data_IF_707924236339
#
_entry.id   IF_707924236339
#
_cell.length_a   1.000
_cell.length_b   1.000
_cell.length_c   1.000
_cell.angle_alpha   90.00
_cell.angle_beta   90.00
_cell.angle_gamma   90.00
#
_symmetry.space_group_name_H-M   'P 1'
#
loop_
_entity.id
_entity.type
_entity.pdbx_description
1 polymer ?
#
# COMPACT_ATOMS: atom_id res chain seq x y z
N UNK A 1 -17.10 41.75 34.68
CA UNK A 1 -15.93 41.67 33.88
C UNK A 1 -15.94 39.82 33.75
N UNK A 2 -16.10 39.62 32.44
CA UNK A 2 -16.05 38.20 32.04
C UNK A 2 -14.44 37.77 31.80
N UNK A 3 -13.92 37.15 32.49
CA UNK A 3 -12.75 36.18 32.27
C UNK A 3 -12.70 35.48 31.20
N UNK A 4 -11.13 35.79 30.44
CA UNK A 4 -10.73 35.33 29.50
C UNK A 4 -11.62 35.44 27.96
N UNK A 5 -12.94 36.50 27.79
CA UNK A 5 -14.05 36.49 26.89
C UNK A 5 -15.05 35.05 27.32
N UNK A 6 -15.11 34.77 28.53
CA UNK A 6 -15.90 33.17 28.37
C UNK A 6 -16.82 33.60 29.93
N UNK A 7 -18.37 33.57 30.01
CA UNK A 7 -19.36 33.54 31.21
C UNK A 7 -20.02 34.87 30.89
N UNK A 8 -20.69 35.43 31.87
CA UNK A 8 -21.47 36.20 32.42
C UNK A 8 -20.89 37.63 32.38
N UNK A 9 -21.12 38.58 31.93
CA UNK A 9 -20.81 40.17 32.26
C UNK A 9 -20.47 40.69 33.56
N UNK A 10 -21.90 40.06 34.07
CA UNK A 10 -22.38 40.32 35.93
C UNK A 10 -22.91 39.26 35.94
N UNK A 11 -22.86 38.48 37.35
CA UNK A 11 -24.03 37.95 38.07
C UNK A 11 -25.45 38.37 38.13
N UNK A 12 -25.37 39.80 38.07
CA UNK A 12 -26.52 40.68 38.53
C UNK A 12 -27.57 40.38 37.68
N UNK A 13 -28.71 40.12 37.50
CA UNK A 13 -30.00 39.44 36.80
C UNK A 13 -29.63 38.46 36.07
N UNK A 14 -28.80 37.37 36.19
CA UNK A 14 -28.97 36.44 35.93
C UNK A 14 -29.70 35.06 36.66
N UNK A 15 -29.87 35.05 37.80
CA UNK A 15 -30.07 34.64 38.94
C UNK A 15 -29.76 33.20 39.28
N UNK A 16 -28.43 33.41 39.27
CA UNK A 16 -26.98 32.03 39.49
C UNK A 16 -26.39 32.93 39.95
N UNK A 17 -25.16 32.29 40.79
CA UNK A 17 -24.13 32.65 41.01
C UNK A 17 -22.85 33.22 40.03
N UNK A 18 -23.21 32.99 39.04
CA UNK A 18 -22.22 33.20 37.92
C UNK A 18 -21.13 32.48 38.36
N UNK A 19 -21.06 31.22 38.60
CA UNK A 19 -20.34 30.05 38.48
C UNK A 19 -19.81 29.45 37.51
N UNK A 20 -18.06 29.57 36.44
CA UNK A 20 -17.65 28.44 35.05
C UNK A 20 -17.33 28.03 35.74
N UNK A 21 -17.67 26.74 34.97
CA UNK A 21 -16.77 25.40 35.04
C UNK A 21 -16.44 25.24 33.53
N UNK A 22 -15.11 25.03 33.77
CA UNK A 22 -14.58 24.53 32.26
C UNK A 22 -14.97 23.59 31.64
N UNK A 23 -15.26 22.53 29.83
CA UNK A 23 -16.03 21.87 29.89
C UNK A 23 -14.62 20.68 29.41
N UNK A 24 -14.44 19.63 30.95
CA UNK A 24 -13.39 18.71 30.89
C UNK A 24 -13.46 18.02 29.06
N UNK A 25 -14.79 17.64 28.32
CA UNK A 25 -15.05 17.08 27.46
C UNK A 25 -14.28 18.05 26.01
N UNK A 26 -14.53 19.12 26.51
CA UNK A 26 -13.57 20.11 25.06
C UNK A 26 -12.41 20.48 25.14
N UNK A 27 -11.61 20.04 26.15
CA UNK A 27 -10.08 19.90 26.67
C UNK A 27 -9.15 18.85 25.56
N UNK A 28 -10.14 17.85 25.26
CA UNK A 28 -9.41 17.21 24.04
C UNK A 28 -8.70 17.79 22.86
N UNK A 29 -8.94 19.23 22.55
CA UNK A 29 -7.87 19.90 21.57
C UNK A 29 -6.66 19.74 21.91
N UNK A 30 -6.41 19.86 23.07
CA UNK A 30 -4.95 20.36 23.41
C UNK A 30 -4.65 18.85 24.47
N UNK A 31 -5.50 17.75 24.59
CA UNK A 31 -5.11 16.50 24.58
C UNK A 31 -4.25 16.18 23.47
N UNK A 32 -3.16 15.38 24.18
CA UNK A 32 -2.10 15.44 22.63
C UNK A 32 -2.91 14.72 21.95
N UNK A 33 -2.44 15.01 20.26
CA UNK A 33 -2.51 14.27 19.35
C UNK A 33 -2.19 13.01 19.14
N UNK A 34 -2.37 12.12 19.94
CA UNK A 34 -2.25 10.59 20.58
C UNK A 34 -3.18 10.11 21.40
N UNK A 35 -4.09 10.95 22.12
CA UNK A 35 -5.39 10.36 22.91
C UNK A 35 -6.04 10.17 22.28
N UNK A 36 -7.01 11.16 21.75
CA UNK A 36 -8.39 11.12 21.01
C UNK A 36 -8.22 10.55 19.63
N UNK A 37 -6.59 11.11 19.27
CA UNK A 37 -6.55 10.26 17.74
C UNK A 37 -6.27 9.18 17.46
N UNK A 38 -5.66 8.41 18.84
CA UNK A 38 -5.28 6.83 18.55
C UNK A 38 -6.47 6.30 17.73
N UNK A 39 -7.78 6.04 18.09
CA UNK A 39 -8.87 5.73 17.44
C UNK A 39 -8.96 6.10 15.88
N UNK A 40 -8.96 7.32 15.85
CA UNK A 40 -9.03 7.91 14.30
C UNK A 40 -7.70 7.47 13.14
N UNK A 41 -6.84 7.86 13.82
CA UNK A 41 -5.50 7.53 13.39
C UNK A 41 -5.47 5.72 12.95
N UNK A 42 -5.64 5.08 13.97
CA UNK A 42 -6.14 3.58 14.10
C UNK A 42 -6.75 3.02 12.51
N UNK A 43 -8.46 3.78 12.54
CA UNK A 43 -9.03 3.37 11.51
C UNK A 43 -8.47 3.84 10.29
N UNK A 44 -7.79 5.10 10.31
CA UNK A 44 -7.19 5.42 9.31
C UNK A 44 -6.03 4.34 8.72
N UNK A 45 -5.32 4.13 9.76
CA UNK A 45 -4.40 3.14 9.13
C UNK A 45 -4.54 2.10 8.84
N UNK A 46 -5.79 1.20 9.05
CA UNK A 46 -6.19 0.36 8.99
C UNK A 46 -6.88 0.20 7.26
N UNK A 47 -7.82 1.18 7.07
CA UNK A 47 -8.08 1.55 5.71
C UNK A 47 -7.09 1.66 4.70
N UNK A 48 -5.96 2.27 4.98
CA UNK A 48 -4.75 2.19 4.19
C UNK A 48 -4.30 0.96 4.14
N UNK A 49 -4.18 -0.18 4.96
CA UNK A 49 -3.80 -1.33 4.76
C UNK A 49 -4.81 -2.09 3.87
N UNK A 50 -5.94 -1.92 4.61
CA UNK A 50 -6.94 -2.52 3.46
C UNK A 50 -7.23 -2.48 2.26
N UNK A 51 -7.10 -1.56 1.53
CA UNK A 51 -6.68 -0.76 0.15
C UNK A 51 -4.89 -1.63 -0.05
N UNK A 52 -4.26 -1.32 0.66
CA UNK A 52 -3.03 -2.08 0.38
C UNK A 52 -2.87 -3.98 -0.29
N UNK A 53 -3.74 -3.95 0.99
CA UNK A 53 -3.82 -5.26 1.03
C UNK A 53 -5.10 -5.87 -0.03
N UNK A 54 -5.86 -5.21 -0.73
CA UNK A 54 -6.65 -5.84 -1.80
C UNK A 54 -6.01 -5.21 -3.13
N UNK A 55 -5.19 -3.97 -2.86
CA UNK A 55 -4.28 -4.23 -4.34
C UNK A 55 -3.42 -5.21 -4.62
N UNK A 56 -2.55 -5.70 -3.24
CA UNK A 56 -1.68 -6.96 -3.35
C UNK A 56 -2.53 -7.94 -3.99
N UNK A 57 -3.56 -8.46 -3.35
CA UNK A 57 -4.47 -9.52 -3.38
C UNK A 57 -4.90 -9.52 -5.14
N UNK A 58 -5.01 -8.14 -5.56
CA UNK A 58 -5.19 -8.44 -7.36
C UNK A 58 -4.31 -8.50 -8.04
N UNK A 59 -3.18 -8.81 -7.59
CA UNK A 59 -2.04 -9.19 -8.19
C UNK A 59 -2.11 -10.72 -7.77
N UNK A 60 -1.18 -11.12 -6.22
CA UNK A 60 -1.13 -12.50 -5.82
C UNK A 60 -1.56 -13.30 -6.47
N UNK A 61 -3.17 -13.49 -6.38
CA UNK A 61 -4.22 -14.18 -6.76
C UNK A 61 -3.85 -14.86 -8.33
N UNK A 62 -3.91 -13.70 -9.32
CA UNK A 62 -3.93 -14.46 -10.59
C UNK A 62 -2.40 -14.92 -10.46
N UNK A 63 -1.28 -14.81 -10.41
CA UNK A 63 -0.43 -15.48 -9.87
C UNK A 63 -0.04 -16.91 -9.14
N UNK A 64 -0.33 -16.92 -8.00
CA UNK A 64 -0.80 -18.41 -7.63
C UNK A 64 -1.53 -19.38 -8.63
N UNK A 65 -2.52 -18.82 -8.96
CA UNK A 65 -3.29 -19.59 -9.89
C UNK A 65 -3.02 -20.17 -11.00
N UNK A 66 -2.36 -19.38 -11.75
CA UNK A 66 -1.19 -19.31 -12.50
C UNK A 66 -0.18 -20.51 -12.44
N UNK A 67 0.23 -20.54 -11.55
CA UNK A 67 1.26 -21.85 -11.02
C UNK A 67 0.71 -22.93 -10.32
N UNK A 68 -0.69 -22.62 -9.63
CA UNK A 68 -1.39 -24.21 -9.80
C UNK A 68 -1.87 -24.76 -10.82
N UNK A 69 -2.33 -23.71 -11.63
CA UNK A 69 -2.38 -24.48 -13.02
C UNK A 69 -1.24 -25.26 -13.31
N UNK A 70 0.08 -24.77 -13.62
CA UNK A 70 1.17 -25.32 -14.41
C UNK A 70 1.29 -26.25 -13.54
N UNK A 71 1.44 -26.62 -12.40
CA UNK A 71 1.82 -27.61 -11.55
C UNK A 71 0.49 -28.67 -11.55
N UNK A 72 -0.90 -28.72 -12.07
CA UNK A 72 -1.75 -29.55 -12.07
C UNK A 72 -1.44 -30.16 -13.36
N UNK A 73 -1.04 -29.47 -14.69
CA UNK A 73 -0.75 -30.23 -16.18
C UNK A 73 0.86 -30.69 -15.81
N UNK A 74 1.54 -30.10 -15.18
CA UNK A 74 2.68 -30.86 -14.85
C UNK A 74 2.35 -32.46 -14.03
N UNK A 75 1.52 -32.29 -13.32
CA UNK A 75 1.48 -33.85 -12.78
C UNK A 75 0.16 -34.66 -13.52
N UNK A 76 -0.50 -34.21 -14.68
CA UNK A 76 -1.05 -34.42 -15.90
C UNK A 76 -0.33 -35.22 -16.92
N UNK A 77 0.78 -35.05 -16.93
CA UNK A 77 1.72 -35.05 -17.71
C UNK A 77 2.39 -36.99 -17.31
N UNK A 78 2.44 -36.40 -16.02
CA UNK A 78 3.47 -36.89 -15.39
C UNK A 78 2.79 -39.03 -15.06
N UNK A 79 1.33 -38.02 -14.63
CA UNK A 79 0.45 -39.54 -14.54
C UNK A 79 0.14 -40.57 -15.96
N UNK A 80 0.12 -39.22 -16.85
CA UNK A 80 0.09 -40.32 -18.40
C UNK A 80 1.43 -40.66 -18.73
N UNK A 81 2.54 -40.41 -17.98
CA UNK A 81 3.45 -41.38 -18.34
C UNK A 81 4.08 -42.23 -17.60
N UNK A 82 2.94 -42.57 -16.09
CA UNK A 82 3.08 -43.28 -15.28
C UNK A 82 2.15 -44.33 -15.81
N UNK A 83 1.03 -44.02 -16.31
CA UNK A 83 0.00 -45.18 -16.96
C UNK A 83 0.33 -46.27 -18.16
N UNK A 84 1.17 -45.20 -18.66
CA UNK A 84 2.01 -45.84 -20.05
C UNK A 84 2.78 -46.98 -19.68
N UNK A 85 3.50 -46.36 -18.44
CA UNK A 85 4.55 -46.98 -18.20
C UNK A 85 4.42 -48.54 -17.65
N UNK A 86 3.37 -48.23 -16.85
CA UNK A 86 2.56 -49.64 -15.90
C UNK A 86 1.74 -50.44 -17.35
N UNK A 87 1.36 -50.28 -18.13
CA UNK A 87 0.91 -50.83 -19.53
C UNK A 87 1.86 -51.15 -19.82
N UNK A 88 3.13 -51.27 -20.43
CA UNK A 88 4.08 -51.37 -21.02
C UNK A 88 4.61 -52.57 -20.06
N UNK A 89 4.63 -52.45 -19.28
CA UNK A 89 5.66 -53.17 -18.00
C UNK A 89 4.48 -54.46 -18.05
N UNK A 90 3.25 -54.77 -17.83
CA UNK A 90 2.29 -55.56 -17.56
C UNK A 90 2.28 -56.33 -19.54
N UNK A 91 2.74 -55.80 -20.35
CA UNK A 91 2.74 -56.20 -21.49
C UNK A 91 4.02 -57.07 -21.56
N UNK A 92 4.74 -56.83 -20.71
CA UNK A 92 6.15 -57.33 -20.92
C UNK A 92 7.28 -56.73 -21.71
N UNK A 93 7.06 -55.65 -22.10
CA UNK A 93 7.70 -55.08 -22.75
C UNK A 93 9.36 -54.48 -22.21
N UNK A 94 10.21 -54.51 -22.99
CA UNK A 94 12.15 -54.92 -22.37
C UNK A 94 12.55 -53.13 -21.68
N UNK A 95 12.76 -52.96 -20.73
CA UNK A 95 12.86 -51.74 -20.37
C UNK A 95 13.48 -50.77 -20.78
N UNK A 96 14.03 -50.97 -21.78
CA UNK A 96 15.16 -49.92 -22.77
C UNK A 96 14.20 -49.52 -23.84
N UNK A 97 12.89 -50.49 -24.20
CA UNK A 97 11.52 -49.83 -25.12
C UNK A 97 10.57 -48.83 -24.62
N UNK A 98 10.81 -49.65 -23.09
CA UNK A 98 9.58 -48.55 -22.09
C UNK A 98 10.30 -47.37 -21.95
N UNK A 99 11.69 -47.46 -21.54
CA UNK A 99 12.04 -45.55 -21.23
C UNK A 99 11.96 -44.86 -22.86
N UNK A 100 12.08 -45.48 -23.71
CA UNK A 100 12.04 -44.67 -24.90
C UNK A 100 10.66 -44.04 -25.21
N UNK A 101 9.70 -45.60 -25.13
CA UNK A 101 8.25 -44.64 -25.37
C UNK A 101 7.79 -43.86 -24.53
N UNK A 102 8.03 -44.11 -22.98
CA UNK A 102 7.89 -43.03 -21.91
C UNK A 102 8.15 -41.45 -22.51
N UNK A 103 9.54 -41.56 -22.17
CA UNK A 103 10.32 -40.19 -22.97
C UNK A 103 9.48 -39.84 -24.19
N UNK A 104 9.44 -40.30 -25.16
CA UNK A 104 8.88 -39.67 -26.45
C UNK A 104 7.49 -39.01 -26.30
N UNK A 105 6.58 -40.15 -25.53
CA UNK A 105 5.39 -39.11 -24.83
C UNK A 105 5.45 -37.79 -24.44
N UNK A 106 6.68 -38.10 -23.20
CA UNK A 106 7.04 -36.91 -22.26
C UNK A 106 7.05 -35.56 -23.40
N UNK A 107 7.98 -35.89 -24.20
CA UNK A 107 7.99 -34.88 -24.84
C UNK A 107 7.05 -34.10 -25.54
N UNK A 108 6.20 -35.24 -26.63
CA UNK A 108 4.65 -34.78 -27.39
C UNK A 108 3.84 -34.23 -25.93
N UNK A 109 4.02 -34.48 -25.12
CA UNK A 109 2.56 -33.86 -24.24
C UNK A 109 3.82 -32.25 -23.66
N UNK A 110 4.75 -32.49 -23.51
CA UNK A 110 5.35 -31.31 -22.76
C UNK A 110 5.54 -29.51 -23.80
N UNK A 111 5.64 -30.45 -25.32
CA UNK A 111 5.66 -29.69 -26.78
C UNK A 111 3.87 -29.11 -26.99
N UNK A 112 2.65 -30.00 -26.58
CA UNK A 112 1.70 -29.60 -26.42
C UNK A 112 1.08 -28.78 -25.82
N UNK A 113 1.87 -28.89 -24.37
CA UNK A 113 1.73 -28.23 -23.18
C UNK A 113 2.10 -26.41 -23.83
N UNK A 114 3.48 -25.69 -24.77
CA UNK A 114 3.98 -25.24 -24.99
C UNK A 114 3.03 -24.32 -25.77
N UNK A 115 2.49 -25.23 -27.03
CA UNK A 115 1.48 -24.53 -28.18
C UNK A 115 -0.09 -23.93 -27.55
N UNK A 116 -0.12 -24.61 -26.34
CA UNK A 116 -1.65 -23.98 -25.42
C UNK A 116 -1.53 -22.66 -24.71
N UNK A 117 -0.22 -22.87 -24.01
CA UNK A 117 -0.37 -21.76 -23.58
C UNK A 117 -0.01 -20.31 -24.62
N UNK A 118 0.83 -20.30 -25.27
CA UNK A 118 0.76 -19.07 -26.20
C UNK A 118 -0.40 -18.63 -26.87
N UNK A 119 -1.13 -19.33 -27.03
CA UNK A 119 -2.94 -19.23 -27.10
C UNK A 119 -3.18 -17.94 -26.17
N UNK A 120 -3.02 -18.76 -24.62
CA UNK A 120 -3.71 -18.65 -23.65
C UNK A 120 -3.08 -17.06 -23.11
N UNK A 121 -1.71 -16.48 -23.61
CA UNK A 121 -0.98 -15.50 -23.24
C UNK A 121 -1.52 -14.56 -24.19
N UNK A 122 -1.63 -14.44 -25.27
CA UNK A 122 -2.01 -13.77 -26.25
C UNK A 122 -3.48 -12.74 -26.02
N UNK A 123 -4.89 -14.24 -25.67
CA UNK A 123 -6.12 -13.59 -24.85
C UNK A 123 -5.51 -12.37 -23.52
N UNK A 124 -4.78 -13.08 -22.83
CA UNK A 124 -4.37 -12.44 -21.30
C UNK A 124 -4.07 -10.91 -21.71
N UNK A 125 -3.05 -10.44 -22.40
CA UNK A 125 -2.77 -9.78 -22.89
C UNK A 125 -4.00 -8.97 -23.92
N UNK A 126 -4.51 -9.30 -24.58
CA UNK A 126 -5.53 -8.69 -25.60
C UNK A 126 -6.87 -8.17 -24.22
N UNK A 127 -6.72 -9.15 -22.92
CA UNK A 127 -7.75 -8.31 -21.89
C UNK A 127 -7.21 -7.44 -20.98
N UNK A 128 -5.79 -7.53 -20.92
CA UNK A 128 -5.58 -6.47 -20.13
C UNK A 128 -5.04 -5.51 -20.66
N UNK A 129 -4.92 -5.29 -22.38
CA UNK A 129 -5.14 -4.05 -23.22
C UNK A 129 -6.92 -3.25 -23.00
N UNK A 130 -7.59 -4.25 -22.86
CA UNK A 130 -8.87 -3.66 -22.88
C UNK A 130 -9.09 -3.50 -21.63
N UNK A 131 -8.55 -3.79 -20.72
CA UNK A 131 -8.71 -2.95 -19.00
C UNK A 131 -8.24 -1.86 -19.26
N UNK A 132 -7.33 -1.56 -19.80
CA UNK A 132 -6.80 -0.08 -19.75
C UNK A 132 -7.20 0.99 -20.40
N UNK A 133 -7.88 0.17 -21.61
CA UNK A 133 -8.77 1.22 -22.66
C UNK A 133 -10.46 1.66 -22.06
N UNK A 134 -10.82 1.40 -20.99
CA UNK A 134 -11.60 1.71 -20.15
C UNK A 134 -11.51 3.35 -19.68
N UNK A 135 -13.06 4.06 -20.47
CA UNK A 135 -12.40 5.48 -20.34
C UNK A 135 -13.23 5.25 -19.30
N UNK A 136 -11.75 6.59 -18.51
CA UNK A 136 -12.84 7.27 -16.77
C UNK A 136 -14.37 7.91 -17.31
N UNK A 137 -15.10 7.46 -16.05
CA UNK A 137 -16.29 8.17 -16.50
C UNK A 137 -16.35 9.32 -15.09
N UNK A 138 -17.29 9.91 -15.60
CA UNK A 138 -17.30 11.82 -15.97
C UNK A 138 -17.04 12.02 -14.45
N UNK A 139 -17.64 11.00 -13.16
CA UNK A 139 -17.47 11.62 -11.76
C UNK A 139 -15.60 11.09 -11.69
N UNK A 140 -14.71 10.32 -12.26
CA UNK A 140 -13.44 10.21 -11.64
C UNK A 140 -12.62 11.41 -12.24
N UNK A 141 -12.83 12.09 -13.65
CA UNK A 141 -12.08 13.05 -13.96
C UNK A 141 -11.88 14.53 -13.19
N UNK A 142 -13.67 14.33 -12.32
CA UNK A 142 -13.40 15.59 -11.26
C UNK A 142 -12.68 15.81 -10.08
N UNK A 143 -12.10 13.99 -9.70
CA UNK A 143 -11.27 14.19 -8.83
C UNK A 143 -9.85 14.07 -9.02
N UNK A 144 -9.41 13.82 -9.95
CA UNK A 144 -7.69 14.36 -10.70
C UNK A 144 -7.67 15.76 -10.82
N UNK A 145 -8.57 16.24 -11.41
CA UNK A 145 -8.60 18.00 -11.04
C UNK A 145 -8.84 18.96 -10.15
N UNK A 146 -9.35 18.13 -8.95
CA UNK A 146 -9.19 18.94 -7.61
C UNK A 146 -8.06 18.83 -6.57
N UNK A 147 -7.45 17.28 -7.24
CA UNK A 147 -5.82 17.01 -6.73
C UNK A 147 -4.94 17.78 -7.70
N UNK A 148 -4.91 18.37 -8.61
CA UNK A 148 -3.52 19.13 -9.48
C UNK A 148 -3.87 20.67 -8.96
N UNK A 149 -4.96 20.89 -8.66
CA UNK A 149 -4.80 22.23 -8.25
C UNK A 149 -4.97 22.71 -6.61
N UNK A 150 -4.55 21.73 -5.61
CA UNK A 150 -4.45 21.65 -4.18
C UNK A 150 -3.04 22.39 -4.37
N UNK A 151 -1.65 22.53 -5.22
CA UNK A 151 -0.53 22.56 -4.59
C UNK A 151 0.06 23.86 -5.10
N UNK A 152 -0.61 24.59 -5.42
CA UNK A 152 -0.28 26.27 -5.99
C UNK A 152 -0.74 27.54 -4.83
N UNK A 153 -0.26 27.13 -3.24
CA UNK A 153 -0.90 27.69 -2.26
C UNK A 153 0.53 28.69 -2.72
N UNK A 154 0.88 29.61 -3.59
CA UNK A 154 1.89 30.95 -3.41
C UNK A 154 2.17 31.34 -2.68
N UNK A 155 3.46 31.32 -1.64
CA UNK A 155 4.29 31.65 -0.38
C UNK A 155 4.99 33.36 -0.40
N UNK A 156 4.43 34.41 -1.19
CA UNK A 156 5.41 35.15 -1.23
C UNK A 156 6.29 35.43 -0.06
N UNK A 157 7.54 35.44 0.35
CA UNK A 157 8.71 35.81 1.10
C UNK A 157 9.15 36.91 0.76
N UNK A 158 8.42 37.85 1.64
CA UNK A 158 8.80 39.37 1.79
C UNK A 158 10.33 39.18 2.77
N UNK A 159 11.04 39.50 1.97
CA UNK A 159 12.32 39.47 2.45
C UNK A 159 12.77 40.75 3.08
N UNK A 160 13.23 41.27 4.24
CA UNK A 160 13.42 42.57 4.64
C UNK A 160 14.94 42.37 5.36
N UNK A 161 16.07 42.93 4.93
CA UNK A 161 17.53 42.96 5.81
C UNK A 161 17.39 44.30 6.76
N UNK A 162 17.66 43.08 8.14
CA UNK A 162 17.91 44.18 8.78
C UNK A 162 19.47 44.11 8.91
N UNK A 163 20.26 44.87 8.61
CA UNK A 163 21.73 45.06 9.29
C UNK A 163 21.76 46.29 10.10
N UNK A 164 22.23 46.49 11.24
CA UNK A 164 22.88 47.32 11.36
C UNK A 164 23.52 47.02 12.69
N UNK A 165 25.03 46.98 12.33
CA UNK A 165 26.51 47.20 12.73
C UNK A 165 26.69 47.49 14.44
N UNK A 166 26.93 46.53 15.31
CA UNK A 166 27.85 46.95 16.63
C UNK A 166 28.68 45.76 16.97
N UNK A 167 29.83 46.02 16.23
CA UNK A 167 31.58 46.16 16.74
C UNK A 167 31.72 44.95 18.37
N UNK A 168 32.33 44.00 17.99
CA UNK A 168 33.44 43.00 18.20
C UNK A 168 33.24 43.82 20.48
N UNK A 169 33.17 42.57 21.09
CA UNK A 169 34.20 42.64 22.53
C UNK A 169 33.97 41.31 23.15
N UNK A 170 35.25 40.58 23.02
CA UNK A 170 35.70 39.46 24.11
C UNK A 170 34.73 38.31 24.36
N UNK A 171 34.96 36.87 24.78
CA UNK A 171 36.46 36.61 25.15
C UNK A 171 36.46 34.69 25.60
N UNK A 172 37.32 34.27 24.45
CA UNK A 172 37.24 32.22 24.01
C UNK A 172 38.33 32.39 25.59
N UNK A 173 37.84 31.31 26.61
CA UNK A 173 38.56 31.42 27.85
C UNK A 173 38.80 29.78 27.64
N UNK A 174 39.88 29.02 27.10
CA UNK A 174 40.53 27.92 26.59
C UNK A 174 41.11 27.78 28.27
N UNK A 175 40.60 26.57 29.23
CA UNK A 175 41.59 25.72 29.98
C UNK A 175 42.59 24.63 29.53
N UNK A 176 43.81 25.25 29.43
CA UNK A 176 44.68 23.95 29.33
C UNK A 176 44.78 23.08 30.72
N UNK A 177 44.33 21.72 30.80
CA UNK A 177 44.98 21.44 32.36
C UNK A 177 45.84 20.41 32.38
N UNK A 178 47.46 20.72 32.73
CA UNK A 178 48.74 20.16 32.55
C UNK A 178 48.48 18.93 33.63
N UNK A 179 49.26 17.86 33.02
CA UNK A 179 49.41 16.97 33.63
C UNK A 179 50.59 17.15 34.37
N UNK A 180 50.40 16.50 35.93
CA UNK A 180 51.52 16.14 36.90
C UNK A 180 50.19 15.61 37.99
#
# INVERSE_FOLDING_TARGET
MSYNGIGLQSARGSGTSGYIQSNLSANKKNASEDLTSGHYKKRKLEQKLRVRHGQVAKVVKPISQAVDKERELSRRVEIQCMELRDELEEKGVSEEQIKQKVNNLRSKLKESKKGSESELELELELNQNKEQIRLPNKSELTVSLVDSLSTETRTTYQYQPRFNSRTNSKEIRVTHKSDE
#
